data_IF_668262209478
#
_entry.id   IF_668262209478
#
_cell.length_a   1.000
_cell.length_b   1.000
_cell.length_c   1.000
_cell.angle_alpha   90.00
_cell.angle_beta   90.00
_cell.angle_gamma   90.00
#
_symmetry.space_group_name_H-M   'P 1'
#
loop_
_entity.id
_entity.type
_entity.pdbx_description
1 polymer ?
#
# COMPACT_ATOMS: atom_id res chain seq x y z
N UNK A 1 14.70 -12.38 -16.63
CA UNK A 1 13.68 -11.64 -15.50
C UNK A 1 12.35 -10.92 -16.08
N UNK A 2 11.11 -11.34 -15.67
CA UNK A 2 9.77 -10.51 -16.11
C UNK A 2 9.13 -9.86 -14.45
N UNK A 3 9.06 -8.77 -14.98
CA UNK A 3 9.19 -7.52 -13.86
C UNK A 3 7.82 -7.37 -13.90
N UNK A 4 6.62 -7.45 -12.33
CA UNK A 4 5.35 -7.03 -13.16
C UNK A 4 5.22 -5.95 -11.69
N UNK A 5 4.90 -4.75 -11.87
CA UNK A 5 4.72 -3.75 -10.72
C UNK A 5 3.34 -3.30 -10.55
N UNK A 6 2.94 -3.32 -9.37
CA UNK A 6 1.54 -3.62 -8.68
C UNK A 6 1.76 -2.20 -7.23
N UNK A 7 0.60 -2.49 -7.49
CA UNK A 7 -0.16 -1.35 -6.11
C UNK A 7 -0.54 -2.26 -4.72
N UNK A 8 0.30 -2.24 -3.45
CA UNK A 8 -0.07 -2.87 -2.52
C UNK A 8 -1.95 -3.07 -2.89
N UNK A 9 -2.18 -2.25 -2.08
CA UNK A 9 -4.38 -2.37 -1.56
C UNK A 9 -4.51 -2.21 -3.22
N UNK A 10 -3.93 -1.62 -4.19
CA UNK A 10 -5.25 -1.97 -5.63
C UNK A 10 -5.44 -3.42 -5.64
N UNK A 11 -4.16 -3.97 -5.67
CA UNK A 11 -3.95 -5.30 -6.34
C UNK A 11 -4.76 -6.62 -6.10
N UNK A 12 -5.63 -6.31 -4.69
CA UNK A 12 -5.96 -7.10 -3.56
C UNK A 12 -7.99 -6.57 -3.58
N UNK A 13 -7.74 -5.37 -3.75
CA UNK A 13 -8.58 -4.83 -3.29
C UNK A 13 -9.75 -5.06 -3.47
N UNK A 14 -10.43 -5.48 -4.53
CA UNK A 14 -11.53 -6.00 -5.23
C UNK A 14 -11.94 -7.29 -4.70
N UNK A 15 -13.45 -7.57 -4.73
CA UNK A 15 -13.83 -9.17 -4.27
C UNK A 15 -13.38 -10.32 -5.03
N UNK A 16 -13.42 -9.81 -6.17
CA UNK A 16 -12.93 -10.85 -7.34
C UNK A 16 -11.41 -11.53 -7.35
N UNK A 17 -10.54 -11.13 -6.07
CA UNK A 17 -8.98 -11.37 -5.68
C UNK A 17 -9.54 -12.78 -4.85
N UNK A 18 -10.35 -12.53 -4.35
CA UNK A 18 -10.77 -13.99 -3.61
C UNK A 18 -9.46 -13.87 -2.07
N UNK A 19 -9.01 -12.91 -1.94
CA UNK A 19 -8.10 -12.86 -0.69
C UNK A 19 -9.17 -12.61 0.56
N UNK A 20 -7.93 -13.11 1.85
CA UNK A 20 -8.53 -12.52 2.87
C UNK A 20 -7.56 -10.69 2.70
N UNK A 21 -8.23 -9.97 4.03
CA UNK A 21 -7.88 -8.66 4.33
C UNK A 21 -7.10 -8.46 3.22
N UNK A 22 -8.23 -8.05 1.73
CA UNK A 22 -7.80 -7.41 0.78
C UNK A 22 -7.39 -5.89 1.06
N UNK A 23 -6.02 -5.51 0.43
CA UNK A 23 -5.54 -4.55 0.22
C UNK A 23 -4.13 -4.40 0.96
N UNK A 24 -3.83 -5.70 1.80
CA UNK A 24 -3.08 -5.34 2.27
C UNK A 24 -1.75 -6.55 1.97
N UNK A 25 -0.60 -6.38 2.86
CA UNK A 25 0.43 -7.08 2.32
C UNK A 25 0.61 -8.42 2.53
N UNK A 26 -0.47 -8.96 3.25
CA UNK A 26 -0.36 -10.41 3.63
C UNK A 26 -1.42 -10.88 2.75
N UNK A 27 -2.62 -10.20 1.78
CA UNK A 27 -3.19 -10.17 0.75
C UNK A 27 -2.59 -10.77 -0.83
N UNK A 28 -1.20 -9.86 -0.79
CA UNK A 28 -0.41 -9.84 -1.87
C UNK A 28 -0.02 -11.26 -1.67
N UNK A 29 0.56 -11.65 -0.49
CA UNK A 29 1.02 -13.10 -0.61
C UNK A 29 0.32 -14.44 -0.97
N UNK A 30 -0.82 -14.17 -0.79
CA UNK A 30 -1.56 -14.92 -1.61
C UNK A 30 -1.95 -15.11 -2.93
N UNK A 31 -1.85 -14.16 -3.82
CA UNK A 31 -1.60 -14.27 -5.17
C UNK A 31 -0.12 -14.41 -5.60
N UNK A 32 1.29 -15.04 -4.46
CA UNK A 32 1.66 -15.55 -5.19
C UNK A 32 1.86 -16.69 -6.14
N UNK A 33 1.24 -17.60 -5.58
CA UNK A 33 0.76 -18.70 -6.95
C UNK A 33 0.43 -18.03 -8.40
N UNK A 34 -0.67 -17.66 -8.01
CA UNK A 34 -0.79 -16.79 -9.74
C UNK A 34 0.34 -16.20 -10.04
N UNK A 35 0.72 -15.10 -9.45
CA UNK A 35 2.06 -14.47 -9.86
C UNK A 35 3.34 -15.37 -10.81
N UNK A 36 3.16 -16.73 -9.84
CA UNK A 36 4.03 -17.98 -10.41
C UNK A 36 3.63 -18.32 -11.70
N UNK A 37 2.60 -18.51 -12.00
CA UNK A 37 1.50 -19.25 -13.07
C UNK A 37 2.21 -18.05 -14.21
N UNK A 38 1.59 -16.89 -13.80
CA UNK A 38 2.03 -16.16 -15.16
C UNK A 38 3.47 -15.86 -15.68
N UNK A 39 4.48 -16.78 -14.66
CA UNK A 39 5.79 -16.16 -15.16
C UNK A 39 6.65 -15.35 -14.63
N UNK A 40 5.87 -14.78 -13.44
CA UNK A 40 6.68 -13.22 -13.17
C UNK A 40 7.71 -13.63 -12.31
N UNK A 41 9.02 -13.13 -12.10
CA UNK A 41 10.21 -13.51 -11.52
C UNK A 41 10.25 -12.39 -10.52
N UNK A 42 10.10 -11.20 -10.56
CA UNK A 42 10.31 -9.93 -9.83
C UNK A 42 8.98 -9.10 -9.47
N UNK A 43 8.85 -8.61 -8.17
CA UNK A 43 7.19 -7.89 -8.29
C UNK A 43 7.96 -6.34 -8.06
N UNK A 44 7.83 -5.21 -8.31
CA UNK A 44 8.09 -3.93 -8.24
C UNK A 44 6.48 -3.26 -7.50
N UNK A 45 6.45 -3.31 -6.07
CA UNK A 45 5.76 -2.44 -5.14
C UNK A 45 5.91 -0.90 -5.28
N UNK A 46 4.62 -0.45 -5.79
CA UNK A 46 4.74 0.96 -6.31
C UNK A 46 4.50 1.72 -4.55
N UNK A 47 5.25 2.61 -4.07
CA UNK A 47 4.80 3.24 -2.75
C UNK A 47 4.60 2.79 -1.45
N UNK A 48 5.47 1.53 -0.93
CA UNK A 48 4.75 0.76 -0.08
C UNK A 48 4.79 1.08 1.12
N UNK A 49 5.99 2.93 1.68
CA UNK A 49 6.29 3.06 2.38
C UNK A 49 5.71 4.33 3.12
N UNK A 50 5.37 4.69 4.43
CA UNK A 50 4.68 5.26 4.96
C UNK A 50 4.55 6.91 4.41
N UNK A 51 3.26 7.24 4.17
CA UNK A 51 3.16 8.64 4.29
C UNK A 51 1.98 8.85 4.54
N UNK A 52 1.69 10.25 4.71
CA UNK A 52 -0.08 11.27 4.88
C UNK A 52 -1.09 10.71 4.13
N UNK A 53 -1.68 9.57 4.56
CA UNK A 53 -2.95 9.46 4.11
C UNK A 53 -4.14 10.75 3.79
N UNK A 54 -4.05 10.95 4.73
CA UNK A 54 -5.42 12.26 4.50
C UNK A 54 -4.26 13.63 3.68
N UNK A 55 -5.29 14.06 3.48
CA UNK A 55 -5.05 15.26 2.20
C UNK A 55 -5.74 16.45 2.98
N UNK A 56 -4.31 17.07 2.99
CA UNK A 56 -4.67 18.94 4.07
C UNK A 56 -4.45 19.70 3.13
N UNK A 57 -5.39 20.56 3.63
CA UNK A 57 -5.26 22.11 2.87
C UNK A 57 -4.19 22.50 2.20
N UNK A 58 -3.22 22.37 3.43
CA UNK A 58 -1.86 23.12 2.99
C UNK A 58 -0.80 22.36 2.90
N UNK A 59 -1.06 21.21 2.38
CA UNK A 59 0.04 20.14 2.19
C UNK A 59 0.12 19.29 0.64
N UNK A 60 1.62 19.28 0.17
CA UNK A 60 1.38 18.46 -0.79
C UNK A 60 1.02 17.00 -0.81
N UNK A 61 0.79 16.27 -1.72
CA UNK A 61 0.24 14.84 -1.55
C UNK A 61 1.51 14.42 -0.85
N UNK A 62 1.00 13.50 0.18
CA UNK A 62 1.67 12.63 0.92
C UNK A 62 2.96 12.94 1.57
N UNK A 63 2.53 14.14 1.73
CA UNK A 63 3.43 15.20 2.87
C UNK A 63 3.27 15.11 4.65
N UNK A 64 3.84 14.06 5.09
CA UNK A 64 3.76 13.86 6.57
C UNK A 64 3.47 14.93 7.58
N UNK A 65 3.99 16.07 7.28
CA UNK A 65 4.27 17.20 7.71
C UNK A 65 3.48 18.23 7.05
N UNK A 66 1.90 17.85 6.58
CA UNK A 66 1.22 18.89 6.22
C UNK A 66 0.46 18.82 7.23
N UNK A 67 0.34 20.63 7.57
CA UNK A 67 -1.00 20.82 8.89
C UNK A 67 -2.31 21.66 7.91
N UNK A 68 -3.09 21.53 8.96
CA UNK A 68 -4.09 22.21 8.41
C UNK A 68 -5.26 21.65 8.35
N UNK A 69 -6.31 21.85 7.64
CA UNK A 69 -8.00 21.02 7.89
C UNK A 69 -7.67 20.00 6.69
N UNK A 70 -8.10 19.13 6.82
CA UNK A 70 -8.32 17.61 6.46
C UNK A 70 -9.45 18.12 4.99
N UNK A 71 -9.22 17.68 3.92
CA UNK A 71 -9.73 17.90 2.76
C UNK A 71 -11.05 16.86 2.56
N UNK A 72 -10.70 15.76 3.19
CA UNK A 72 -11.72 14.55 3.10
C UNK A 72 -11.47 13.67 1.82
N UNK A 73 -10.27 14.12 1.33
CA UNK A 73 -9.63 13.17 0.17
C UNK A 73 -8.41 12.42 0.52
N UNK A 74 -8.33 11.19 0.04
CA UNK A 74 -6.61 10.02 0.30
C UNK A 74 -6.13 10.27 -1.21
N UNK A 75 -4.36 10.10 -0.18
CA UNK A 75 -3.67 10.10 -0.98
C UNK A 75 -3.90 8.20 -1.15
N UNK A 76 -4.25 8.21 -2.19
CA UNK A 76 -4.83 6.61 -2.51
C UNK A 76 -3.60 5.73 -3.29
N UNK A 77 -2.61 6.58 -4.15
CA UNK A 77 -1.55 6.01 -4.65
C UNK A 77 0.09 6.16 -3.52
N UNK A 78 0.19 7.26 -2.71
CA UNK A 78 1.08 7.31 -2.18
C UNK A 78 2.34 7.87 -2.29
N UNK A 79 1.84 8.56 -3.50
CA UNK A 79 3.19 9.39 -4.51
C UNK A 79 3.14 10.94 -3.44
N UNK A 80 4.81 11.07 -3.69
CA UNK A 80 4.78 12.40 -2.58
C UNK A 80 5.79 11.99 -1.27
N UNK A 81 6.01 12.75 -0.38
CA UNK A 81 7.10 13.27 0.64
C UNK A 81 6.75 12.11 1.81
N UNK A 82 7.14 10.90 2.19
CA UNK A 82 7.21 10.07 2.85
C UNK A 82 7.99 9.27 3.88
N UNK A 83 7.91 8.26 4.45
CA UNK A 83 9.25 7.93 5.34
C UNK A 83 9.88 6.56 4.72
N UNK A 84 10.71 6.77 3.92
CA UNK A 84 11.79 5.59 3.25
C UNK A 84 11.90 4.11 4.06
N UNK A 85 12.12 4.43 4.85
CA UNK A 85 12.67 3.00 5.54
C UNK A 85 11.48 2.54 6.72
N UNK A 86 10.06 2.97 6.31
CA UNK A 86 8.84 2.57 7.09
C UNK A 86 7.81 2.29 5.98
N UNK A 87 7.34 0.95 6.12
CA UNK A 87 6.18 0.42 5.23
C UNK A 87 5.28 0.87 5.78
N UNK A 88 4.21 0.86 4.73
CA UNK A 88 2.70 1.36 5.15
C UNK A 88 1.92 1.08 5.99
N UNK A 89 2.06 1.35 7.11
CA UNK A 89 0.63 1.13 8.19
C UNK A 89 -0.37 0.45 7.59
N UNK A 90 -1.19 1.19 7.11
CA UNK A 90 -2.56 0.70 6.53
C UNK A 90 -2.29 -0.84 5.70
N UNK A 91 -1.21 -0.65 4.87
CA UNK A 91 -0.94 -2.06 4.50
C UNK A 91 -0.99 -3.43 4.90
N UNK A 92 -0.76 -3.54 6.60
CA UNK A 92 -0.49 -4.29 7.25
C UNK A 92 -2.26 -4.83 7.31
N UNK A 93 -2.05 -5.97 7.73
CA UNK A 93 -3.04 -7.02 8.26
C UNK A 93 -3.55 -7.07 9.46
N UNK A 94 -4.54 -6.51 10.08
CA UNK A 94 -4.98 -6.59 11.01
C UNK A 94 -5.00 -5.31 12.54
N UNK A 95 -6.23 -5.23 13.08
CA UNK A 95 -5.61 -3.84 14.12
C UNK A 95 -4.33 -3.74 14.78
N UNK A 96 -3.86 -4.92 15.19
CA UNK A 96 -3.09 -5.23 15.94
C UNK A 96 -1.69 -4.98 15.55
N UNK A 97 -1.97 -5.52 13.94
CA UNK A 97 -0.39 -5.71 13.30
C UNK A 97 -0.10 -4.19 12.57
N UNK A 98 -1.00 -3.42 12.98
CA UNK A 98 -1.10 -1.98 12.01
C UNK A 98 0.32 -1.44 12.36
N UNK A 99 0.15 -2.08 13.66
CA UNK A 99 1.51 -1.05 14.07
C UNK A 99 2.89 -1.39 13.80
N UNK A 100 3.11 -2.27 12.97
CA UNK A 100 4.27 -2.77 12.08
C UNK A 100 4.60 -4.98 12.29
N UNK A 101 3.70 -4.88 13.07
CA UNK A 101 3.84 -5.96 13.48
C UNK A 101 3.86 -7.25 12.39
N UNK A 102 2.96 -6.88 11.69
CA UNK A 102 1.84 -7.83 10.79
C UNK A 102 2.86 -7.15 9.14
N UNK A 103 4.30 -6.96 8.99
CA UNK A 103 4.63 -6.90 7.89
C UNK A 103 6.05 -8.34 8.02
#
# INVERSE_FOLDING_TARGET
TILYRLHVRGFTRHTSSGTGERGTFRALTEKIPYLKELGITAVELMMPNEFQEVMMEDGADGNPYATGTPTGRLNYWGYGAGYLFAPKASYTSGERERTGAGI
#
